data_IF_806493714691
#
_entry.id   IF_806493714691
#
_cell.length_a   1.000
_cell.length_b   1.000
_cell.length_c   1.000
_cell.angle_alpha   90.00
_cell.angle_beta   90.00
_cell.angle_gamma   90.00
#
_symmetry.space_group_name_H-M   'P 1'
#
loop_
_entity.id
_entity.type
_entity.pdbx_description
1 polymer ?
#
# COMPACT_ATOMS: atom_id res chain seq x y z
N UNK A 1 -34.72 80.08 16.20
CA UNK A 1 -34.71 78.80 15.04
C UNK A 1 -33.62 78.07 15.03
N UNK A 2 -33.21 76.51 16.28
CA UNK A 2 -32.39 75.94 15.95
C UNK A 2 -32.92 74.59 15.19
N UNK A 3 -32.21 74.45 13.82
CA UNK A 3 -32.19 73.16 13.09
C UNK A 3 -31.38 71.98 13.78
N UNK A 4 -32.02 71.17 14.05
CA UNK A 4 -31.34 69.75 14.35
C UNK A 4 -30.67 69.03 13.70
N UNK A 5 -29.76 68.68 13.16
CA UNK A 5 -29.23 67.51 11.99
C UNK A 5 -28.82 66.45 12.42
N UNK A 6 -30.05 65.91 12.71
CA UNK A 6 -29.72 63.88 12.74
C UNK A 6 -29.27 63.52 11.78
N UNK A 7 -27.78 63.24 12.59
CA UNK A 7 -26.97 62.54 11.84
C UNK A 7 -27.37 61.01 11.74
N UNK A 8 -28.17 60.66 10.86
CA UNK A 8 -28.33 59.37 11.23
C UNK A 8 -27.16 57.86 10.67
N UNK A 9 -26.24 57.82 11.30
CA UNK A 9 -25.23 56.54 11.36
C UNK A 9 -25.86 55.53 11.39
N UNK A 10 -25.31 54.99 9.59
CA UNK A 10 -26.20 53.43 8.91
C UNK A 10 -24.69 52.65 9.80
N UNK A 11 -24.76 51.78 10.46
CA UNK A 11 -23.95 50.98 10.67
C UNK A 11 -24.15 49.85 9.94
N UNK A 12 -22.94 49.56 8.95
CA UNK A 12 -22.58 48.73 7.86
C UNK A 12 -22.24 47.28 8.96
N UNK A 13 -22.94 46.40 9.18
CA UNK A 13 -22.47 45.19 9.83
C UNK A 13 -22.17 44.72 8.40
N UNK A 14 -20.63 44.45 8.65
CA UNK A 14 -19.53 43.36 7.48
C UNK A 14 -19.84 42.34 8.58
N UNK A 15 -20.81 41.25 8.10
CA UNK A 15 -20.90 39.89 8.09
C UNK A 15 -19.15 38.75 7.51
N UNK A 16 -18.37 38.79 7.89
CA UNK A 16 -17.43 38.19 8.64
C UNK A 16 -18.30 36.81 8.15
N UNK A 17 -18.06 36.48 6.81
CA UNK A 17 -18.29 34.99 6.22
C UNK A 17 -17.23 33.99 6.75
N UNK A 18 -16.97 33.36 7.66
CA UNK A 18 -15.79 32.32 8.65
C UNK A 18 -16.18 31.12 7.46
N UNK A 19 -15.51 30.75 6.54
CA UNK A 19 -15.78 29.78 5.34
C UNK A 19 -15.26 28.49 6.47
N UNK A 20 -15.95 27.08 7.31
CA UNK A 20 -14.83 26.41 7.48
C UNK A 20 -14.10 25.55 6.92
N UNK A 21 -12.97 25.36 6.90
CA UNK A 21 -12.01 25.04 5.98
C UNK A 21 -12.13 23.65 6.40
N UNK A 22 -12.63 22.95 5.53
CA UNK A 22 -13.06 21.29 5.91
C UNK A 22 -11.41 20.94 6.01
N UNK A 23 -11.23 20.70 6.84
CA UNK A 23 -9.41 20.16 6.77
C UNK A 23 -9.79 18.53 6.57
N UNK A 24 -9.83 18.18 5.44
CA UNK A 24 -9.78 16.75 4.63
C UNK A 24 -8.94 16.07 5.71
N UNK A 25 -9.15 15.55 6.65
CA UNK A 25 -8.38 14.19 7.35
C UNK A 25 -8.03 13.10 6.48
N UNK A 26 -7.08 13.21 5.70
CA UNK A 26 -6.34 12.01 5.40
C UNK A 26 -5.71 10.98 6.72
N UNK A 27 -6.75 10.22 6.91
CA UNK A 27 -7.20 9.16 7.35
C UNK A 27 -6.07 8.07 6.88
N UNK A 28 -4.76 8.06 7.41
CA UNK A 28 -3.80 6.97 6.57
C UNK A 28 -4.43 5.74 7.57
N UNK A 29 -5.05 4.83 6.77
CA UNK A 29 -5.72 4.03 7.05
C UNK A 29 -4.95 3.08 7.85
N UNK A 30 -4.61 3.01 8.89
CA UNK A 30 -4.15 2.02 9.99
C UNK A 30 -5.27 0.69 10.32
N UNK A 31 -6.09 0.87 9.66
CA UNK A 31 -7.37 -0.15 9.89
C UNK A 31 -6.99 -1.54 8.99
N UNK A 32 -7.09 -2.79 9.15
CA UNK A 32 -7.27 -4.22 8.62
C UNK A 32 -7.47 -4.18 7.44
N UNK A 33 -6.98 -4.42 6.28
CA UNK A 33 -6.86 -4.02 4.53
C UNK A 33 -6.64 -5.75 4.36
N UNK A 34 -7.42 -5.80 2.96
CA UNK A 34 -7.38 -7.26 2.25
C UNK A 34 -5.84 -6.63 1.19
N UNK A 35 -4.94 -7.69 0.93
CA UNK A 35 -3.96 -7.56 -0.54
C UNK A 35 -3.93 -8.43 -0.64
N UNK A 36 -4.19 -8.66 -2.39
CA UNK A 36 -3.85 -9.78 -3.54
C UNK A 36 -2.97 -9.83 -4.07
N UNK A 37 -2.30 -10.96 -4.19
CA UNK A 37 -0.97 -10.93 -5.26
C UNK A 37 0.04 -11.97 -5.42
N UNK A 38 0.75 -12.33 -6.03
CA UNK A 38 1.85 -13.63 -5.88
C UNK A 38 2.69 -12.81 -4.51
N UNK A 39 3.30 -14.11 -3.99
CA UNK A 39 4.40 -14.45 -3.16
C UNK A 39 5.49 -14.53 -3.74
N UNK A 40 6.02 -13.41 -4.41
CA UNK A 40 7.82 -13.67 -4.95
C UNK A 40 8.64 -12.74 -3.90
N UNK A 41 10.50 -12.83 -4.93
CA UNK A 41 11.08 -12.60 -3.90
C UNK A 41 11.40 -11.33 -4.61
N UNK A 42 12.22 -10.37 -3.44
CA UNK A 42 12.61 -9.32 -3.94
C UNK A 42 13.63 -9.24 -5.35
N UNK A 43 14.47 -9.80 -5.65
CA UNK A 43 14.92 -10.28 -7.14
C UNK A 43 14.01 -9.98 -8.26
N UNK A 44 12.91 -10.95 -8.59
CA UNK A 44 11.82 -10.67 -9.46
C UNK A 44 10.63 -9.73 -9.42
N UNK A 45 10.76 -9.51 -8.18
CA UNK A 45 9.67 -7.89 -8.34
C UNK A 45 10.15 -7.21 -9.00
N UNK A 46 10.68 -6.52 -9.64
CA UNK A 46 11.34 -5.25 -10.58
C UNK A 46 10.89 -5.66 -11.59
N UNK A 47 10.84 -6.35 -11.86
CA UNK A 47 10.27 -6.96 -13.35
C UNK A 47 9.20 -8.29 -13.07
N UNK A 48 7.93 -7.93 -12.03
CA UNK A 48 6.84 -8.63 -12.20
C UNK A 48 7.03 -10.06 -12.92
N UNK A 49 8.01 -10.27 -12.82
CA UNK A 49 8.26 -11.93 -13.63
C UNK A 49 9.37 -12.65 -13.16
N UNK A 50 9.62 -14.59 -12.85
CA UNK A 50 10.31 -14.94 -12.49
C UNK A 50 11.61 -15.46 -13.82
N UNK A 51 10.63 -15.32 -14.85
CA UNK A 51 11.00 -15.74 -16.37
C UNK A 51 12.68 -15.23 -16.62
N UNK A 52 13.00 -13.88 -16.73
CA UNK A 52 13.92 -12.78 -16.74
C UNK A 52 15.10 -14.17 -15.50
N UNK A 53 14.55 -13.84 -14.11
CA UNK A 53 15.70 -14.37 -13.34
C UNK A 53 16.13 -16.07 -14.08
N UNK A 54 15.03 -16.68 -14.28
CA UNK A 54 15.13 -18.17 -14.40
C UNK A 54 16.15 -17.93 -16.15
N UNK A 55 15.81 -17.11 -16.65
CA UNK A 55 17.11 -17.10 -18.21
C UNK A 55 18.25 -16.85 -17.87
N UNK A 56 18.39 -16.08 -16.69
CA UNK A 56 19.81 -15.39 -16.23
C UNK A 56 20.64 -16.40 -14.73
N UNK A 57 19.89 -16.72 -14.39
CA UNK A 57 20.92 -17.56 -13.34
C UNK A 57 20.30 -18.98 -13.61
N UNK A 58 21.57 -19.72 -13.43
CA UNK A 58 21.44 -21.22 -13.51
C UNK A 58 21.28 -21.54 -11.66
N UNK A 59 20.11 -22.90 -11.77
CA UNK A 59 19.62 -23.16 -10.15
C UNK A 59 18.60 -22.30 -9.61
N UNK A 60 17.75 -21.65 -10.40
CA UNK A 60 16.70 -21.03 -10.44
C UNK A 60 15.15 -21.87 -9.90
N UNK A 61 15.15 -22.86 -10.38
CA UNK A 61 14.28 -23.90 -10.57
C UNK A 61 13.54 -23.66 -12.16
N UNK A 62 12.51 -24.19 -12.39
CA UNK A 62 11.68 -24.33 -13.50
C UNK A 62 10.33 -22.99 -13.20
N UNK A 63 10.18 -23.28 -12.33
CA UNK A 63 8.45 -22.34 -11.62
C UNK A 63 8.86 -21.67 -10.59
N UNK A 64 7.93 -20.73 -10.64
CA UNK A 64 7.82 -19.81 -9.63
C UNK A 64 7.75 -20.16 -8.31
N UNK A 65 7.66 -20.97 -7.70
CA UNK A 65 7.74 -21.47 -6.34
C UNK A 65 8.97 -21.80 -6.21
N UNK A 66 9.68 -22.27 -6.87
CA UNK A 66 11.42 -22.51 -7.06
C UNK A 66 12.36 -21.33 -7.29
N UNK A 67 11.65 -20.90 -8.05
CA UNK A 67 12.52 -19.68 -8.45
C UNK A 67 12.75 -18.90 -7.09
N UNK A 68 11.14 -18.49 -6.67
CA UNK A 68 11.38 -17.72 -5.25
C UNK A 68 11.96 -17.79 -4.00
N UNK A 69 12.15 -19.26 -3.14
CA UNK A 69 12.49 -19.80 -2.70
C UNK A 69 14.19 -20.58 -2.91
N UNK A 70 14.56 -20.62 -3.63
CA UNK A 70 16.01 -19.98 -4.25
C UNK A 70 16.35 -19.14 -4.31
N UNK A 71 16.11 -18.14 -4.90
CA UNK A 71 16.24 -16.50 -4.79
C UNK A 71 15.91 -15.79 -3.11
N UNK A 72 15.31 -16.48 -2.48
CA UNK A 72 15.48 -16.20 -0.61
C UNK A 72 16.75 -17.09 0.09
N UNK A 73 16.81 -18.15 -0.51
CA UNK A 73 18.50 -19.26 0.32
C UNK A 73 19.38 -18.37 -0.22
N UNK A 74 19.14 -16.83 -1.36
CA UNK A 74 20.92 -16.36 -1.77
C UNK A 74 20.39 -15.26 -0.95
N UNK A 75 19.69 -15.03 -0.47
CA UNK A 75 19.26 -13.40 0.82
C UNK A 75 18.04 -12.79 0.21
N UNK A 76 17.45 -13.04 -0.48
CA UNK A 76 16.30 -11.92 -1.09
C UNK A 76 15.11 -12.54 -0.14
N UNK A 77 13.74 -11.15 0.18
CA UNK A 77 12.98 -11.13 0.90
C UNK A 77 11.68 -11.69 0.16
N UNK A 78 10.52 -12.75 0.60
CA UNK A 78 9.75 -12.34 0.37
C UNK A 78 9.02 -10.93 0.36
N UNK A 79 7.93 -10.72 -0.96
CA UNK A 79 7.30 -9.56 -1.55
C UNK A 79 5.97 -10.42 -1.85
N UNK A 80 5.28 -9.27 -1.59
CA UNK A 80 3.65 -9.79 -2.42
C UNK A 80 3.72 -8.81 -3.62
N UNK A 81 3.35 -9.50 -4.51
CA UNK A 81 3.30 -8.18 -6.43
C UNK A 81 1.85 -8.45 -6.45
N UNK A 82 1.11 -7.78 -6.56
CA UNK A 82 -0.46 -7.13 -6.71
C UNK A 82 -0.18 -7.28 -8.47
N UNK A 83 -0.12 -7.92 -9.53
CA UNK A 83 -0.15 -8.04 -11.12
C UNK A 83 -1.32 -7.09 -11.40
N UNK A 84 -2.00 -6.55 -10.77
CA UNK A 84 -3.16 -5.65 -11.16
C UNK A 84 -2.65 -4.72 -11.00
N UNK A 85 -1.95 -4.08 -10.03
CA UNK A 85 -1.59 -2.52 -10.28
C UNK A 85 -0.35 -2.43 -10.47
N UNK A 86 0.22 -3.65 -10.31
CA UNK A 86 2.06 -3.69 -10.49
C UNK A 86 2.74 -3.14 -9.26
N UNK A 87 1.96 -2.81 -8.19
CA UNK A 87 2.56 -2.51 -6.72
C UNK A 87 2.65 -4.02 -5.77
N UNK A 88 4.31 -3.10 -5.42
CA UNK A 88 5.04 -4.29 -4.58
C UNK A 88 4.84 -3.69 -3.41
N UNK A 89 4.65 -4.98 -2.46
CA UNK A 89 4.78 -4.93 -1.01
C UNK A 89 5.46 -5.57 -0.16
N UNK A 90 6.51 -5.17 0.38
CA UNK A 90 6.90 -5.58 1.49
C UNK A 90 5.99 -6.20 2.41
N UNK A 91 6.62 -7.13 3.39
CA UNK A 91 5.47 -8.36 4.27
C UNK A 91 6.81 -8.18 5.77
N UNK A 92 6.43 -7.85 6.61
CA UNK A 92 7.11 -7.78 7.94
C UNK A 92 7.20 -9.62 8.26
N UNK A 93 6.65 -10.48 7.88
CA UNK A 93 6.44 -11.84 8.73
C UNK A 93 6.66 -12.37 7.43
N UNK A 94 7.51 -12.65 7.32
CA UNK A 94 8.67 -13.63 6.38
C UNK A 94 8.14 -14.94 6.46
N UNK A 95 8.08 -15.38 7.61
CA UNK A 95 7.76 -16.96 7.87
C UNK A 95 6.57 -17.03 7.62
N UNK A 96 5.31 -16.34 7.54
CA UNK A 96 4.35 -16.89 7.41
C UNK A 96 3.78 -16.56 6.13
N UNK A 97 4.46 -16.19 5.33
CA UNK A 97 4.21 -16.03 3.92
C UNK A 97 5.23 -17.06 3.26
N UNK A 98 6.61 -17.63 3.55
CA UNK A 98 7.15 -18.64 2.48
C UNK A 98 6.74 -19.97 2.39
N UNK A 99 5.84 -20.33 3.26
CA UNK A 99 4.89 -21.30 2.91
C UNK A 99 3.97 -21.33 1.40
N UNK A 100 3.72 -20.06 0.93
CA UNK A 100 3.14 -19.73 0.04
C UNK A 100 3.84 -19.21 -1.08
N UNK A 101 5.32 -19.55 -1.44
CA UNK A 101 6.04 -18.79 -2.54
C UNK A 101 5.53 -19.14 -3.60
N UNK A 102 5.76 -18.48 -4.56
CA UNK A 102 5.27 -18.47 -6.19
C UNK A 102 4.13 -18.38 -6.28
N UNK A 103 3.18 -18.17 -4.79
CA UNK A 103 1.80 -18.70 -5.37
C UNK A 103 1.20 -17.31 -5.22
N UNK A 104 0.19 -17.58 -5.54
CA UNK A 104 -1.16 -16.54 -5.34
C UNK A 104 -2.24 -16.54 -4.43
N UNK A 105 -1.69 -15.08 -3.33
CA UNK A 105 -2.49 -15.36 -1.70
C UNK A 105 -3.55 -13.94 -1.66
N UNK A 106 -4.16 -14.13 -0.80
CA UNK A 106 -4.34 -12.41 -0.25
C UNK A 106 -4.13 -12.68 1.22
N UNK A 107 -3.71 -11.49 1.40
CA UNK A 107 -3.24 -10.97 2.55
C UNK A 107 -4.10 -10.29 3.56
N UNK A 108 -4.67 -10.46 4.79
CA UNK A 108 -5.65 -9.58 5.65
C UNK A 108 -4.09 -8.75 6.60
N UNK A 109 -4.13 -7.99 6.90
CA UNK A 109 -3.22 -7.15 7.68
C UNK A 109 -3.37 -5.37 7.63
N UNK A 110 -1.83 -4.54 8.03
CA UNK A 110 -2.14 -3.46 8.09
C UNK A 110 -1.51 -2.92 7.42
N UNK A 111 -1.29 -1.64 6.51
CA UNK A 111 0.07 -1.18 5.34
C UNK A 111 0.06 -0.17 6.52
N UNK A 112 1.90 -0.15 6.66
CA UNK A 112 2.66 1.58 6.40
C UNK A 112 3.46 1.49 5.84
N UNK A 113 2.93 2.39 4.88
CA UNK A 113 3.90 3.13 3.41
C UNK A 113 3.20 1.85 2.69
N UNK A 114 4.56 0.98 2.15
CA UNK A 114 4.53 -0.13 1.24
C UNK A 114 4.99 -1.48 1.70
N UNK A 115 4.65 -1.60 2.89
CA UNK A 115 5.19 -2.56 4.14
C UNK A 115 3.55 -3.03 4.70
N UNK A 116 3.39 -4.46 4.39
CA UNK A 116 2.40 -4.89 5.49
C UNK A 116 2.72 -5.90 6.60
N UNK A 117 1.80 -5.74 7.59
CA UNK A 117 2.20 -6.14 9.06
C UNK A 117 1.09 -7.12 8.36
N UNK A 118 0.88 -8.07 8.56
CA UNK A 118 0.58 -9.57 8.55
C UNK A 118 -0.15 -10.51 9.34
N UNK A 119 -1.24 -10.53 9.40
CA UNK A 119 -2.22 -10.73 10.26
C UNK A 119 -2.29 -12.46 9.50
N UNK A 120 -3.05 -12.67 8.59
CA UNK A 120 -2.93 -13.94 7.99
C UNK A 120 -2.90 -13.95 6.39
N UNK A 121 -2.58 -15.23 5.88
CA UNK A 121 -2.36 -15.85 5.09
C UNK A 121 -3.13 -16.83 4.32
N UNK A 122 -3.98 -16.49 3.13
CA UNK A 122 -4.71 -17.62 2.19
C UNK A 122 -4.73 -17.87 1.06
N UNK A 123 -4.25 -18.71 0.69
CA UNK A 123 -4.24 -19.21 -0.75
C UNK A 123 -5.12 -18.90 -1.62
N UNK A 124 -4.78 -18.49 -2.99
CA UNK A 124 -5.88 -17.96 -3.78
C UNK A 124 -5.75 -19.33 -5.03
N UNK A 125 -6.78 -19.79 -4.94
CA UNK A 125 -7.14 -21.75 -5.80
C UNK A 125 -7.03 -21.00 -7.01
#
# INVERSE_FOLDING_TARGET
MKKRFVCNISTLALSLLVLPLLALSEQSGHGVQTFTGEVMDSICTPSGSHAATMAKMSGMGKDSETCTKACVALGAKYMLYDQTSHTVYSVNQQDKVARFAGHDVRITGTLAGNKIDVRDVDELG
#
